data_IF_254178289036
#
_entry.id   IF_254178289036
#
_cell.length_a   1.000
_cell.length_b   1.000
_cell.length_c   1.000
_cell.angle_alpha   90.00
_cell.angle_beta   90.00
_cell.angle_gamma   90.00
#
_symmetry.space_group_name_H-M   'P 1'
#
loop_
_entity.id
_entity.type
_entity.pdbx_description
1 polymer ?
#
# COMPACT_ATOMS: atom_id res chain seq x y z
N UNK A 1 -15.34 13.71 -17.92
CA UNK A 1 -15.09 12.68 -17.69
C UNK A 1 -13.97 12.62 -15.94
N UNK A 2 -14.10 11.79 -15.38
CA UNK A 2 -13.80 11.54 -14.02
C UNK A 2 -12.39 11.43 -13.79
N UNK A 3 -11.68 12.73 -13.72
CA UNK A 3 -10.19 12.30 -13.17
C UNK A 3 -10.47 11.65 -11.35
N UNK A 4 -10.73 10.28 -11.80
CA UNK A 4 -10.20 9.52 -10.61
C UNK A 4 -8.71 9.29 -10.06
N UNK A 5 -8.91 10.10 -9.06
CA UNK A 5 -7.51 10.38 -8.45
C UNK A 5 -7.11 8.99 -8.01
N UNK A 6 -6.19 8.38 -8.81
CA UNK A 6 -6.13 7.16 -8.31
C UNK A 6 -5.41 6.99 -6.83
N UNK A 7 -6.05 6.49 -5.56
CA UNK A 7 -5.70 6.24 -4.42
C UNK A 7 -3.79 5.63 -4.03
N UNK A 8 -3.23 6.84 -3.58
CA UNK A 8 -1.85 6.09 -3.21
C UNK A 8 -1.88 4.54 -2.41
N UNK A 9 -1.21 3.60 -2.82
CA UNK A 9 -1.31 2.14 -2.06
C UNK A 9 -1.01 2.54 -0.25
N UNK A 10 -0.73 3.93 0.15
CA UNK A 10 -1.29 4.16 1.79
C UNK A 10 -2.67 4.50 2.28
N UNK A 11 -3.33 4.88 1.18
CA UNK A 11 -4.59 5.16 1.87
C UNK A 11 -5.54 4.44 1.43
N UNK A 12 -5.36 2.99 0.16
CA UNK A 12 -5.91 2.30 -0.02
C UNK A 12 -6.10 1.29 1.05
N UNK A 13 -4.69 0.82 1.55
CA UNK A 13 -4.28 -0.04 2.76
C UNK A 13 -4.88 0.29 4.37
N UNK A 14 -5.09 1.62 4.07
CA UNK A 14 -5.63 2.49 5.55
C UNK A 14 -7.27 2.48 5.76
N UNK A 15 -7.80 2.70 4.30
CA UNK A 15 -9.20 1.80 4.05
C UNK A 15 -9.74 0.55 4.05
N UNK A 16 -9.09 -0.03 3.49
CA UNK A 16 -8.90 -1.74 4.02
C UNK A 16 -8.79 -1.69 5.83
N UNK A 17 -7.93 -1.12 6.78
CA UNK A 17 -8.08 -1.60 8.17
C UNK A 17 -9.32 -0.81 8.22
N UNK A 18 -9.83 0.21 7.84
CA UNK A 18 -10.75 1.14 8.97
C UNK A 18 -12.43 0.03 8.26
N UNK A 19 -12.11 -0.58 6.98
CA UNK A 19 -13.31 -1.42 6.77
C UNK A 19 -13.25 -2.69 7.71
N UNK A 20 -12.32 -3.01 8.22
CA UNK A 20 -12.37 -4.63 9.19
C UNK A 20 -12.61 -4.53 10.52
N UNK A 21 -11.96 -2.87 10.82
CA UNK A 21 -12.37 -2.72 11.83
C UNK A 21 -13.53 -2.36 12.05
N UNK A 22 -14.88 -1.49 11.73
CA UNK A 22 -15.90 -1.85 11.38
C UNK A 22 -16.70 -3.21 11.68
N UNK A 23 -15.65 -4.28 11.34
CA UNK A 23 -16.67 -5.82 11.08
C UNK A 23 -15.20 -6.48 11.91
N UNK A 24 -14.72 -5.72 12.92
CA UNK A 24 -13.71 -6.94 13.61
C UNK A 24 -14.47 -7.88 14.45
N UNK A 25 -15.95 -7.76 14.95
CA UNK A 25 -16.45 -9.38 15.32
C UNK A 25 -16.52 -10.19 13.94
N UNK A 26 -16.73 -9.66 13.23
CA UNK A 26 -16.92 -11.02 12.10
C UNK A 26 -15.35 -11.23 12.26
N UNK A 27 -14.13 -10.91 11.75
CA UNK A 27 -13.21 -11.92 11.38
C UNK A 27 -12.77 -12.08 13.13
N UNK A 28 -13.10 -11.83 13.95
CA UNK A 28 -12.78 -12.38 15.57
C UNK A 28 -14.10 -14.21 15.53
N UNK A 29 -14.66 -13.60 14.96
CA UNK A 29 -15.60 -15.59 14.64
C UNK A 29 -15.00 -15.87 13.97
N UNK A 30 -14.37 -15.88 12.53
CA UNK A 30 -14.01 -16.31 11.50
C UNK A 30 -12.22 -16.71 12.13
N UNK A 31 -11.57 -16.02 12.86
CA UNK A 31 -10.33 -16.73 13.74
C UNK A 31 -10.89 -18.14 14.61
N UNK A 32 -11.89 -17.76 15.88
CA UNK A 32 -11.92 -18.74 16.75
C UNK A 32 -12.54 -19.54 15.69
N UNK A 33 -13.04 -19.76 14.52
CA UNK A 33 -13.32 -20.84 13.91
C UNK A 33 -12.57 -21.58 13.26
N UNK A 34 -11.29 -21.34 12.67
CA UNK A 34 -10.63 -21.16 11.92
C UNK A 34 -10.85 -21.31 10.45
N UNK A 35 -11.49 -20.47 9.85
CA UNK A 35 -12.12 -20.25 8.45
C UNK A 35 -11.68 -19.21 7.88
N UNK A 36 -10.95 -18.01 8.79
CA UNK A 36 -10.60 -17.10 8.21
C UNK A 36 -9.94 -17.20 6.85
N UNK A 37 -9.09 -18.80 6.63
CA UNK A 37 -8.23 -18.62 5.25
C UNK A 37 -9.06 -18.79 3.77
N UNK A 38 -10.54 -18.89 4.14
CA UNK A 38 -11.27 -18.35 3.13
C UNK A 38 -11.51 -17.33 3.14
N UNK A 39 -11.31 -16.15 3.30
CA UNK A 39 -11.69 -15.02 3.40
C UNK A 39 -10.28 -14.75 2.90
N UNK A 40 -9.00 -14.90 3.24
CA UNK A 40 -7.74 -14.82 2.51
C UNK A 40 -7.42 -15.21 1.12
N UNK A 41 -8.01 -16.15 1.10
CA UNK A 41 -8.22 -16.74 -0.40
C UNK A 41 -8.69 -15.68 -1.30
N UNK A 42 -10.03 -15.23 -0.93
CA UNK A 42 -10.62 -14.37 -1.83
C UNK A 42 -9.69 -12.99 -1.97
N UNK A 43 -9.32 -12.45 -0.82
CA UNK A 43 -8.28 -11.23 -0.86
C UNK A 43 -7.52 -11.67 -2.01
N UNK A 44 -6.06 -12.47 -1.90
CA UNK A 44 -5.60 -13.00 -2.62
C UNK A 44 -6.00 -12.91 -4.16
N UNK A 45 -7.21 -13.37 -4.47
CA UNK A 45 -7.66 -13.61 -5.70
C UNK A 45 -8.17 -11.73 -6.15
N UNK A 46 -8.64 -11.37 -5.61
CA UNK A 46 -9.07 -9.73 -5.79
C UNK A 46 -7.91 -9.00 -6.17
N UNK A 47 -6.58 -9.17 -4.82
CA UNK A 47 -5.73 -8.26 -5.38
C UNK A 47 -4.69 -8.54 -6.40
N UNK A 48 -5.01 -10.37 -6.80
CA UNK A 48 -3.67 -10.60 -8.15
C UNK A 48 -4.29 -10.09 -9.16
N UNK A 49 -5.86 -9.45 -9.04
CA UNK A 49 -6.37 -8.62 -10.41
C UNK A 49 -6.39 -7.10 -10.23
N UNK A 50 -5.64 -6.77 -9.73
CA UNK A 50 -5.37 -5.29 -9.82
C UNK A 50 -3.68 -5.46 -9.81
N UNK A 51 -2.78 -5.46 -10.97
CA UNK A 51 -2.09 -5.59 -11.04
C UNK A 51 -1.26 -4.15 -10.30
N UNK A 52 -1.95 -2.94 -10.86
CA UNK A 52 -1.42 -1.50 -10.09
C UNK A 52 -1.63 -0.91 -9.11
N UNK A 53 -1.97 -1.94 -8.15
CA UNK A 53 -2.01 -1.84 -6.81
C UNK A 53 -0.58 -2.49 -6.42
N UNK A 54 0.40 -3.17 -6.40
CA UNK A 54 1.72 -3.36 -6.69
C UNK A 54 2.42 -2.65 -7.64
N UNK A 55 3.52 -1.71 -7.09
CA UNK A 55 4.20 -0.81 -8.17
C UNK A 55 4.67 -1.66 -8.42
N UNK A 56 4.92 -1.82 -9.99
CA UNK A 56 5.90 -3.11 -10.34
C UNK A 56 7.26 -1.97 -10.06
N UNK A 57 8.24 -2.85 -9.65
CA UNK A 57 9.45 -2.61 -9.89
C UNK A 57 9.52 -2.38 -11.43
N UNK A 58 10.33 -1.47 -12.13
CA UNK A 58 10.58 -0.52 -13.31
C UNK A 58 11.22 -1.67 -13.66
N UNK A 59 11.59 -2.87 -13.41
CA UNK A 59 12.97 -3.87 -13.22
C UNK A 59 12.30 -5.33 -12.64
N UNK A 60 10.49 -5.73 -12.53
CA UNK A 60 10.64 -6.76 -12.53
C UNK A 60 10.63 -7.81 -13.54
N UNK A 61 11.33 -9.09 -13.87
CA UNK A 61 11.97 -10.02 -14.69
C UNK A 61 10.39 -10.18 -15.20
N UNK A 62 10.13 -10.68 -16.75
CA UNK A 62 8.90 -11.39 -17.10
C UNK A 62 8.31 -12.63 -16.30
N UNK A 63 8.96 -12.57 -15.38
CA UNK A 63 8.87 -13.92 -14.54
C UNK A 63 7.23 -14.07 -13.31
N UNK A 64 6.42 -14.91 -13.87
CA UNK A 64 5.52 -14.75 -13.00
C UNK A 64 5.58 -15.46 -11.88
N UNK A 65 6.33 -16.19 -11.90
CA UNK A 65 6.78 -16.96 -10.41
C UNK A 65 7.01 -15.82 -9.28
N UNK A 66 8.18 -15.18 -9.73
CA UNK A 66 8.73 -13.82 -8.92
C UNK A 66 7.34 -12.87 -8.63
N UNK A 67 6.89 -12.57 -9.39
CA UNK A 67 5.42 -11.75 -8.93
C UNK A 67 4.53 -12.45 -8.33
N UNK A 68 4.25 -13.97 -8.02
CA UNK A 68 3.20 -14.50 -6.96
C UNK A 68 3.81 -14.57 -6.26
N UNK A 69 5.03 -14.39 -5.94
CA UNK A 69 5.92 -14.31 -4.77
C UNK A 69 6.05 -13.48 -4.00
N UNK A 70 5.96 -12.26 -4.36
CA UNK A 70 5.90 -10.57 -4.00
C UNK A 70 4.21 -10.73 -3.41
N UNK A 71 3.46 -10.67 -4.80
CA UNK A 71 2.24 -10.96 -4.10
C UNK A 71 1.53 -11.68 -3.00
N UNK A 72 2.28 -12.76 -2.83
CA UNK A 72 1.99 -13.82 -1.73
C UNK A 72 2.36 -12.73 -0.47
N UNK A 73 3.66 -12.55 -0.46
CA UNK A 73 4.49 -11.78 0.76
C UNK A 73 3.55 -10.68 1.02
N UNK A 74 3.61 -9.51 0.03
CA UNK A 74 2.70 -8.29 0.88
C UNK A 74 1.11 -8.92 1.23
N UNK A 75 0.79 -10.01 0.75
CA UNK A 75 -0.94 -9.82 0.80
C UNK A 75 -0.81 -10.71 2.37
N UNK A 76 0.18 -11.45 2.57
CA UNK A 76 0.48 -12.16 3.54
C UNK A 76 0.90 -11.24 4.99
N UNK A 77 1.96 -10.20 4.47
CA UNK A 77 2.05 -9.25 6.00
C UNK A 77 0.34 -8.72 6.02
N UNK A 78 0.00 -8.28 4.95
CA UNK A 78 -1.32 -7.36 5.82
C UNK A 78 -1.92 -8.21 6.15
N UNK A 79 -2.46 -9.22 6.28
CA UNK A 79 -3.12 -10.39 6.60
C UNK A 79 -2.88 -10.63 8.36
N UNK A 80 -1.38 -10.80 8.11
CA UNK A 80 -0.52 -10.95 9.38
C UNK A 80 -1.05 -9.73 10.63
N UNK A 81 -0.50 -8.41 9.82
CA UNK A 81 -1.08 -7.57 10.82
C UNK A 81 -2.32 -7.14 11.36
N UNK A 82 -3.12 -7.41 10.07
CA UNK A 82 -5.08 -7.32 10.47
C UNK A 82 -5.20 -8.01 11.76
N UNK A 83 -4.96 -8.91 11.28
CA UNK A 83 -5.35 -10.59 12.46
C UNK A 83 -5.12 -10.18 13.45
N UNK A 84 -3.28 -9.80 13.72
CA UNK A 84 -2.98 -9.27 14.89
C UNK A 84 -3.70 -8.13 15.29
N UNK A 85 -4.04 -7.24 15.27
CA UNK A 85 -4.73 -5.88 14.90
C UNK A 85 -6.40 -6.07 15.93
N UNK A 86 -6.89 -6.79 14.71
CA UNK A 86 -7.78 -7.22 15.42
C UNK A 86 -8.39 -7.97 17.12
N UNK A 87 -7.60 -8.93 17.30
CA UNK A 87 -7.00 -9.79 18.23
C UNK A 87 -6.72 -8.78 19.62
N UNK A 88 -5.97 -7.72 19.30
CA UNK A 88 -5.52 -7.07 19.90
C UNK A 88 -6.29 -5.86 20.41
N UNK A 89 -7.79 -5.67 19.80
CA UNK A 89 -8.39 -4.69 20.19
C UNK A 89 -8.33 -3.40 19.10
N UNK A 90 -8.02 -3.56 17.89
CA UNK A 90 -7.92 -2.30 16.98
C UNK A 90 -7.16 -1.10 17.73
N UNK A 91 -6.17 -1.34 18.56
CA UNK A 91 -6.08 0.03 19.35
C UNK A 91 -4.95 0.90 18.67
N UNK A 92 -4.16 0.57 17.19
CA UNK A 92 -3.40 1.35 16.70
C UNK A 92 -4.67 2.03 15.99
N UNK A 93 -3.87 2.81 14.99
CA UNK A 93 -4.77 4.13 13.89
C UNK A 93 -4.39 3.43 12.75
N UNK A 94 -5.42 3.52 12.05
CA UNK A 94 -5.36 2.80 10.30
C UNK A 94 -4.46 3.10 9.33
N UNK A 95 -3.69 4.22 9.78
CA UNK A 95 -2.92 5.41 8.70
C UNK A 95 -1.59 5.00 9.64
N UNK A 96 -1.60 4.43 10.39
CA UNK A 96 -0.12 4.44 11.42
C UNK A 96 0.28 2.56 10.64
N UNK A 97 -0.84 1.90 10.85
CA UNK A 97 -0.61 0.37 10.55
C UNK A 97 -0.57 0.05 9.11
N UNK A 98 -1.01 0.96 8.39
CA UNK A 98 -0.71 1.66 6.62
C UNK A 98 0.78 2.06 6.32
N UNK A 99 1.36 2.88 7.22
CA UNK A 99 2.88 3.51 7.32
C UNK A 99 3.33 2.50 7.64
N UNK A 100 3.61 1.46 8.48
CA UNK A 100 3.93 0.14 8.99
C UNK A 100 4.43 -0.28 7.65
N UNK A 101 3.11 -0.93 7.11
CA UNK A 101 3.00 -2.08 6.04
C UNK A 101 3.97 -1.23 4.93
N UNK A 102 4.16 0.00 4.79
CA UNK A 102 4.42 0.29 3.51
C UNK A 102 6.61 0.81 3.69
N UNK A 103 6.90 1.12 4.96
CA UNK A 103 7.78 1.09 5.40
C UNK A 103 8.53 -0.04 5.27
N UNK A 104 7.85 -1.63 5.54
CA UNK A 104 8.59 -3.12 5.33
C UNK A 104 8.45 -3.15 3.72
N UNK A 105 8.17 -2.34 2.69
CA UNK A 105 8.01 -2.30 1.29
C UNK A 105 8.98 -1.09 0.70
N UNK A 106 10.22 -1.31 0.84
CA UNK A 106 10.59 -0.17 0.79
C UNK A 106 10.61 0.29 -1.11
N UNK A 107 10.34 -0.82 -1.98
CA UNK A 107 9.89 -0.37 -3.20
C UNK A 107 8.67 0.29 -3.76
N UNK A 108 7.72 0.46 -2.76
CA UNK A 108 6.41 0.51 -2.89
C UNK A 108 6.57 2.43 -2.16
N UNK A 109 5.89 2.67 -1.11
CA UNK A 109 6.17 3.53 -0.84
C UNK A 109 6.99 5.00 -0.88
N UNK A 110 8.20 5.16 -1.32
CA UNK A 110 9.25 5.53 -1.81
C UNK A 110 8.93 7.08 -2.30
N UNK A 111 8.76 6.40 -3.56
CA UNK A 111 8.27 7.38 -4.82
C UNK A 111 8.08 8.63 -4.36
N UNK A 112 6.62 8.50 -3.62
CA UNK A 112 5.40 10.06 -3.61
C UNK A 112 6.20 10.85 -3.39
N UNK A 113 7.44 10.91 -2.03
CA UNK A 113 7.77 12.12 -1.65
C UNK A 113 8.94 12.83 -2.53
N UNK A 114 9.28 12.41 -3.73
CA UNK A 114 10.50 12.88 -4.14
C UNK A 114 9.71 13.68 -5.98
N UNK A 115 8.54 13.64 -6.17
CA UNK A 115 7.87 14.54 -6.72
C UNK A 115 7.67 15.56 -6.39
N UNK A 116 7.24 16.14 -5.39
CA UNK A 116 6.47 17.29 -4.65
C UNK A 116 8.01 18.32 -4.26
N UNK A 117 9.40 17.39 -3.96
CA UNK A 117 10.47 18.44 -3.95
C UNK A 117 10.92 18.87 -4.80
N UNK A 118 10.81 18.68 -6.12
CA UNK A 118 11.08 19.85 -7.63
C UNK A 118 10.20 21.23 -8.18
N UNK A 119 9.42 21.17 -7.83
CA UNK A 119 8.91 22.36 -8.05
C UNK A 119 8.95 23.35 -7.40
N UNK A 120 10.33 23.81 -6.76
CA UNK A 120 10.79 24.87 -5.97
C UNK A 120 11.89 25.31 -5.89
N UNK A 121 12.48 25.15 -7.01
CA UNK A 121 13.21 25.73 -7.65
C UNK A 121 13.42 25.72 -9.26
N UNK A 122 13.19 27.04 -10.15
CA UNK A 122 13.42 27.81 -10.90
C UNK A 122 12.68 28.84 -11.12
N UNK A 123 13.93 30.17 -10.93
CA UNK A 123 14.69 31.01 -12.04
C UNK A 123 15.23 32.40 -10.92
N UNK A 124 16.24 32.08 -11.02
CA UNK A 124 17.49 33.26 -11.42
C UNK A 124 17.54 33.27 -12.44
N UNK A 125 17.26 34.74 -13.60
CA UNK A 125 17.87 35.56 -14.78
C UNK A 125 19.11 35.57 -14.51
N UNK A 126 20.04 35.18 -15.85
CA UNK A 126 21.55 35.42 -16.05
C UNK A 126 21.91 36.85 -16.02
N UNK A 127 23.02 36.86 -15.82
CA UNK A 127 23.64 38.32 -15.68
C UNK A 127 23.54 38.73 -17.42
N UNK A 128 23.87 39.79 -17.41
CA UNK A 128 24.08 40.50 -18.80
C UNK A 128 25.50 41.75 -18.23
N UNK A 129 26.53 41.25 -19.15
CA UNK A 129 27.88 42.04 -19.04
C UNK A 129 27.48 42.68 -20.22
N UNK A 130 27.91 44.52 -19.94
CA UNK A 130 28.58 45.34 -20.92
C UNK A 130 29.37 46.19 -20.68
N UNK A 131 30.26 45.96 -21.25
CA UNK A 131 31.62 46.96 -21.67
C UNK A 131 31.06 48.42 -21.62
N UNK A 132 31.30 49.22 -21.16
CA UNK A 132 32.25 50.24 -21.48
C UNK A 132 32.68 51.42 -20.93
#
# INVERSE_FOLDING_TARGET
MLLTQKETYPSILASCFAFWKGHASLLELLNKNNITYLLFGRYLECISSLPWLFPSRESLPDDRDSFACSLSYHSGGFWSVLTYWIINGCRLPEEMLAGILCSQMPGICQKESAVYQNTGSGNQPAGEGTSM
#
